data_IF_694489478902
#
_entry.id   IF_694489478902
#
_cell.length_a   1.000
_cell.length_b   1.000
_cell.length_c   1.000
_cell.angle_alpha   90.00
_cell.angle_beta   90.00
_cell.angle_gamma   90.00
#
_symmetry.space_group_name_H-M   'P 1'
#
loop_
_entity.id
_entity.type
_entity.pdbx_description
1 polymer ?
#
# COMPACT_ATOMS: atom_id res chain seq x y z
N UNK A 1 2.81 -2.82 19.52
CA UNK A 1 3.67 -3.74 18.54
C UNK A 1 2.86 -5.35 17.89
N UNK A 2 2.88 -5.55 16.68
CA UNK A 2 2.40 -6.78 16.18
C UNK A 2 3.63 -7.53 14.86
N UNK A 3 3.56 -8.92 15.33
CA UNK A 3 3.88 -9.39 14.06
C UNK A 3 3.46 -8.88 12.54
N UNK A 4 4.12 -9.28 11.42
CA UNK A 4 4.00 -8.81 9.97
C UNK A 4 4.51 -10.03 8.88
N UNK A 5 3.88 -9.90 7.75
CA UNK A 5 4.52 -10.08 7.02
C UNK A 5 4.12 -11.50 6.62
N UNK A 6 3.75 -12.52 5.63
CA UNK A 6 3.54 -13.54 5.20
C UNK A 6 4.58 -14.23 5.04
N UNK A 7 5.42 -14.83 4.22
CA UNK A 7 6.73 -15.41 4.01
C UNK A 7 7.61 -15.08 5.01
N UNK A 8 7.86 -13.95 5.12
CA UNK A 8 9.16 -13.01 5.66
C UNK A 8 8.29 -13.01 7.68
N UNK A 9 7.74 -13.86 8.22
CA UNK A 9 7.29 -14.02 9.39
C UNK A 9 7.90 -15.48 9.93
N UNK A 10 8.11 -15.88 8.82
CA UNK A 10 8.58 -17.35 8.79
C UNK A 10 9.91 -17.88 9.12
N UNK A 11 10.76 -17.12 8.90
CA UNK A 11 12.04 -16.66 8.87
C UNK A 11 12.56 -16.05 10.08
N UNK A 12 13.93 -16.27 10.95
CA UNK A 12 14.33 -16.06 12.15
C UNK A 12 14.24 -14.73 12.62
N UNK A 13 14.63 -13.71 11.52
CA UNK A 13 14.30 -12.18 12.27
C UNK A 13 12.84 -11.91 11.83
N UNK A 14 12.51 -11.97 12.88
CA UNK A 14 10.77 -10.88 12.30
C UNK A 14 10.76 -9.64 12.15
N UNK A 15 9.85 -9.13 11.31
CA UNK A 15 9.39 -8.32 10.84
C UNK A 15 8.24 -7.36 12.07
N UNK A 16 8.02 -6.63 12.33
CA UNK A 16 6.85 -5.80 12.69
C UNK A 16 5.96 -4.63 12.13
N UNK A 17 4.54 -4.43 12.84
CA UNK A 17 4.35 -3.32 12.54
C UNK A 17 4.38 -2.43 13.46
N UNK A 18 4.12 -1.27 14.13
CA UNK A 18 3.58 -0.78 15.37
C UNK A 18 2.82 0.83 15.56
N UNK A 19 1.98 0.17 16.13
CA UNK A 19 0.97 1.21 16.45
C UNK A 19 1.02 2.10 17.77
N UNK A 20 1.15 3.25 17.49
CA UNK A 20 1.72 4.34 18.80
C UNK A 20 0.23 4.91 19.19
N UNK A 21 -0.07 5.43 20.79
CA UNK A 21 -1.20 5.80 21.33
C UNK A 21 -1.28 7.00 20.69
N UNK A 22 -0.78 7.99 20.27
CA UNK A 22 -1.07 9.09 19.78
C UNK A 22 0.22 9.44 18.28
N UNK A 23 -0.38 10.20 17.59
CA UNK A 23 0.74 10.45 16.34
C UNK A 23 1.75 10.82 16.78
N UNK A 24 2.93 10.53 16.45
CA UNK A 24 3.97 10.88 16.82
C UNK A 24 5.04 11.21 15.41
N UNK A 25 5.89 12.33 15.13
CA UNK A 25 6.91 12.45 13.94
C UNK A 25 8.44 11.56 14.85
N UNK A 26 8.55 10.38 14.14
CA UNK A 26 9.55 9.73 14.19
C UNK A 26 10.67 10.14 13.40
N UNK A 27 11.86 10.82 13.61
CA UNK A 27 13.02 10.69 12.74
C UNK A 27 12.42 12.04 11.55
N UNK A 28 11.71 12.55 11.57
CA UNK A 28 11.11 13.98 10.48
C UNK A 28 10.58 13.34 9.15
N UNK A 29 9.77 12.09 10.00
CA UNK A 29 9.11 11.43 8.82
C UNK A 29 7.91 12.01 8.56
N UNK A 30 7.16 13.04 9.46
CA UNK A 30 5.73 13.17 9.57
C UNK A 30 5.31 12.61 10.56
N UNK A 31 3.76 13.38 10.88
CA UNK A 31 3.42 12.80 11.89
C UNK A 31 2.62 11.66 11.94
N UNK A 32 2.48 9.99 12.52
CA UNK A 32 2.08 9.21 12.62
C UNK A 32 1.79 8.24 13.69
N UNK A 33 0.59 7.85 13.88
CA UNK A 33 0.45 6.32 14.84
C UNK A 33 1.24 5.17 14.09
N UNK A 34 1.47 4.70 12.77
CA UNK A 34 1.76 3.23 12.35
C UNK A 34 2.66 3.29 11.50
N UNK A 35 3.46 2.91 12.01
CA UNK A 35 5.05 2.30 11.29
C UNK A 35 5.74 0.80 11.26
N UNK A 36 6.22 0.73 10.73
CA UNK A 36 7.10 -1.26 10.23
C UNK A 36 8.24 -0.76 10.35
N UNK A 37 8.78 -2.17 11.01
CA UNK A 37 10.25 -2.49 10.95
C UNK A 37 10.02 -3.45 10.40
N UNK A 38 10.71 -3.26 9.30
CA UNK A 38 11.53 -4.32 7.74
C UNK A 38 12.69 -4.79 8.18
N UNK A 39 12.71 -6.36 8.24
CA UNK A 39 13.47 -7.25 8.96
C UNK A 39 14.84 -7.06 8.04
N UNK A 40 14.67 -6.86 7.00
CA UNK A 40 15.44 -7.11 5.25
C UNK A 40 16.21 -8.51 5.43
N UNK A 41 15.90 -9.65 5.75
CA UNK A 41 16.28 -10.71 6.04
C UNK A 41 16.77 -11.49 4.83
N UNK A 42 16.19 -11.38 3.72
CA UNK A 42 16.63 -11.94 2.54
C UNK A 42 17.78 -10.92 1.48
N UNK A 43 17.49 -9.42 2.20
CA UNK A 43 18.72 -8.74 1.67
C UNK A 43 20.08 -8.60 2.82
N UNK A 44 21.04 -9.49 1.77
CA UNK A 44 22.30 -9.66 2.75
C UNK A 44 22.87 -7.76 2.72
N UNK A 45 22.58 -7.13 1.97
CA UNK A 45 23.14 -5.46 1.74
C UNK A 45 22.34 -4.41 2.97
N UNK A 46 21.40 -5.04 3.18
CA UNK A 46 20.41 -4.02 3.99
C UNK A 46 20.03 -2.77 3.35
N UNK A 47 19.64 -3.40 1.92
CA UNK A 47 20.00 -1.48 0.84
C UNK A 47 18.44 -1.49 -0.18
N UNK A 48 18.09 -2.67 -0.55
CA UNK A 48 17.39 -2.49 -0.86
C UNK A 48 16.53 -1.91 -1.01
N UNK A 49 15.31 -2.47 -0.34
CA UNK A 49 14.35 -1.40 0.20
C UNK A 49 14.36 0.08 -0.12
N UNK A 50 15.17 0.58 0.97
CA UNK A 50 15.71 1.84 0.46
C UNK A 50 16.08 2.50 -0.68
N UNK A 51 16.87 1.81 -1.17
CA UNK A 51 17.11 2.01 -2.48
C UNK A 51 15.70 2.20 -3.50
N UNK A 52 15.18 1.36 -3.46
CA UNK A 52 13.97 1.42 -4.16
C UNK A 52 12.72 2.47 -3.86
N UNK A 53 12.84 3.08 -2.67
CA UNK A 53 12.29 4.31 -2.04
C UNK A 53 13.08 5.21 -2.57
N UNK A 54 14.15 5.39 -2.80
CA UNK A 54 14.76 6.41 -3.32
C UNK A 54 14.87 7.07 -4.46
N UNK A 55 14.77 5.57 -5.08
CA UNK A 55 14.77 6.00 -6.96
C UNK A 55 13.20 6.23 -7.25
N UNK A 56 12.03 5.53 -6.34
CA UNK A 56 10.33 6.12 -6.29
C UNK A 56 10.54 8.12 -6.04
N UNK A 57 11.26 8.28 -5.29
CA UNK A 57 11.42 9.65 -5.30
C UNK A 57 11.48 10.52 -6.48
N UNK A 58 12.86 9.57 -6.91
CA UNK A 58 13.76 10.06 -8.10
C UNK A 58 12.68 10.41 -9.37
N UNK A 59 12.41 9.66 -9.63
CA UNK A 59 11.44 8.95 -10.81
C UNK A 59 9.90 10.06 -10.42
N UNK A 60 9.81 10.57 -9.44
CA UNK A 60 8.45 11.22 -9.28
C UNK A 60 7.65 10.68 -8.86
N UNK A 61 7.30 9.49 -8.64
CA UNK A 61 6.09 8.64 -7.68
C UNK A 61 5.79 9.98 -6.63
N UNK A 62 4.46 9.81 -6.74
CA UNK A 62 3.42 10.06 -5.75
C UNK A 62 3.91 10.70 -4.70
N UNK A 63 3.51 9.15 -4.02
CA UNK A 63 4.30 9.03 -2.84
C UNK A 63 5.10 7.95 -3.15
N UNK A 64 6.83 7.77 -2.26
CA UNK A 64 7.28 6.78 -1.16
C UNK A 64 7.32 6.61 -0.35
N UNK A 65 7.12 5.73 0.52
CA UNK A 65 7.59 5.76 2.12
C UNK A 65 9.06 6.52 2.85
N UNK A 66 8.88 7.32 3.56
CA UNK A 66 9.93 7.28 4.31
C UNK A 66 10.66 6.66 4.70
N UNK A 67 12.22 6.59 5.05
CA UNK A 67 12.43 4.81 5.85
C UNK A 67 13.76 5.43 6.58
N UNK A 68 14.13 4.92 7.84
CA UNK A 68 15.64 4.99 7.80
C UNK A 68 15.91 3.82 9.11
N UNK A 69 17.11 3.63 9.03
CA UNK A 69 18.14 2.60 9.67
C UNK A 69 18.31 2.25 10.53
N UNK A 70 17.53 1.50 11.89
CA UNK A 70 17.66 1.44 13.35
C UNK A 70 17.77 0.32 13.83
N UNK A 71 18.56 0.60 15.08
CA UNK A 71 18.98 -0.62 15.63
C UNK A 71 17.73 -1.26 16.56
N UNK A 72 17.11 -2.17 17.10
CA UNK A 72 15.96 -2.98 17.76
C UNK A 72 16.40 -3.59 19.24
N UNK A 73 15.84 -2.94 19.91
CA UNK A 73 16.18 -3.65 21.44
C UNK A 73 14.54 -3.48 21.66
N UNK A 74 14.53 -4.67 21.92
CA UNK A 74 13.28 -4.87 22.24
C UNK A 74 13.37 -5.89 23.75
N UNK A 75 12.43 -5.42 25.00
CA UNK A 75 12.38 -6.47 26.25
C UNK A 75 14.04 -7.07 26.23
N UNK A 76 14.56 -5.89 26.24
CA UNK A 76 16.32 -5.87 26.76
C UNK A 76 16.84 -6.88 25.68
N UNK A 77 17.09 -7.57 24.77
CA UNK A 77 17.30 -7.71 23.87
C UNK A 77 17.72 -7.27 22.79
N UNK A 78 18.46 -7.17 21.95
CA UNK A 78 18.98 -6.86 20.72
C UNK A 78 18.72 -7.60 19.50
N UNK A 79 17.84 -7.07 18.83
CA UNK A 79 17.21 -7.99 17.57
C UNK A 79 17.94 -7.54 16.25
N UNK A 80 18.70 -6.62 16.16
CA UNK A 80 19.92 -6.55 15.04
C UNK A 80 19.24 -4.55 14.28
N UNK A 81 19.87 -4.66 12.99
CA UNK A 81 19.58 -3.71 12.25
C UNK A 81 18.18 -3.69 11.82
N UNK A 82 17.10 -3.07 11.59
CA UNK A 82 15.66 -2.75 10.95
C UNK A 82 16.12 -1.47 10.09
N UNK A 83 14.80 -1.90 8.96
CA UNK A 83 14.55 -0.59 8.26
C UNK A 83 13.08 -0.14 8.95
N UNK A 84 13.55 1.15 9.43
CA UNK A 84 11.91 1.74 10.01
C UNK A 84 11.69 2.78 9.06
N UNK A 85 9.99 2.57 9.20
CA UNK A 85 9.41 2.93 7.89
C UNK A 85 7.87 3.32 7.84
N UNK A 86 7.37 4.08 7.07
CA UNK A 86 6.07 4.83 7.05
C UNK A 86 5.31 3.61 6.68
N UNK A 87 4.39 3.08 7.24
CA UNK A 87 3.15 2.14 6.63
C UNK A 87 2.63 3.07 6.16
N UNK A 88 2.21 2.43 4.55
CA UNK A 88 1.60 2.95 3.70
C UNK A 88 0.16 2.47 3.85
N UNK A 89 -0.46 3.88 3.67
CA UNK A 89 -2.51 3.92 4.40
C UNK A 89 -2.52 5.27 3.92
N UNK A 90 -3.84 5.58 3.77
CA UNK A 90 -4.70 6.99 3.68
C UNK A 90 -4.36 8.16 4.63
N UNK A 91 -3.19 8.95 4.48
CA UNK A 91 -3.64 9.81 5.88
C UNK A 91 -2.43 11.20 5.15
N UNK A 92 -3.00 12.30 5.83
CA UNK A 92 -1.98 13.84 5.11
C UNK A 92 -0.92 13.50 5.25
N UNK A 93 -0.06 12.76 6.11
CA UNK A 93 1.44 12.45 5.84
C UNK A 93 1.51 11.19 5.66
N UNK A 94 0.89 10.62 4.10
CA UNK A 94 1.42 9.11 3.83
C UNK A 94 0.79 9.44 2.40
N UNK A 95 0.03 8.32 1.74
CA UNK A 95 -0.84 9.02 0.48
C UNK A 95 -2.21 9.43 1.09
N UNK A 96 -1.79 10.68 0.54
CA UNK A 96 -3.13 12.07 0.62
C UNK A 96 -4.13 11.93 -0.42
N UNK A 97 -4.81 11.43 -0.14
CA UNK A 97 -6.26 10.91 -1.44
C UNK A 97 -7.27 10.95 -0.08
N UNK A 98 -8.79 11.05 -1.10
CA UNK A 98 -9.88 10.96 -0.22
C UNK A 98 -10.05 10.09 0.68
N UNK A 99 -10.89 10.01 1.75
CA UNK A 99 -10.81 9.33 2.67
C UNK A 99 -12.56 8.71 2.64
N UNK A 100 -12.61 7.63 1.66
CA UNK A 100 -13.64 7.35 1.36
C UNK A 100 -14.65 6.12 2.81
N UNK A 101 -13.98 6.05 3.82
CA UNK A 101 -14.96 5.41 4.80
C UNK A 101 -15.73 6.65 5.71
N UNK A 102 -15.06 7.86 5.22
CA UNK A 102 -15.91 8.81 6.26
C UNK A 102 -16.85 9.67 5.05
N UNK A 103 -16.76 8.82 4.24
CA UNK A 103 -17.83 9.47 2.73
C UNK A 103 -19.26 9.19 3.35
N UNK A 104 -19.88 10.21 3.11
CA UNK A 104 -21.65 9.80 3.45
C UNK A 104 -21.77 9.43 1.95
N UNK A 105 -23.04 8.27 2.10
CA UNK A 105 -23.97 7.12 1.19
C UNK A 105 -24.76 8.65 0.11
N UNK A 106 -24.02 8.12 -0.92
CA UNK A 106 -24.13 8.76 -2.31
C UNK A 106 -22.91 9.26 -2.88
N UNK A 107 -21.65 9.42 -2.07
CA UNK A 107 -20.84 10.91 -2.51
C UNK A 107 -19.90 10.33 -3.76
N UNK A 108 -19.50 10.87 -4.33
CA UNK A 108 -18.69 10.62 -5.49
C UNK A 108 -17.62 9.88 -5.21
N UNK A 109 -17.52 8.47 -5.77
CA UNK A 109 -16.59 6.83 -5.44
C UNK A 109 -15.64 7.02 -6.27
N UNK A 110 -15.03 8.15 -7.33
CA UNK A 110 -14.04 8.26 -8.76
C UNK A 110 -12.81 8.15 -7.92
N UNK A 111 -12.41 8.52 -7.00
CA UNK A 111 -11.23 7.99 -6.47
C UNK A 111 -10.86 7.81 -4.38
N UNK A 112 -9.71 7.97 -4.47
CA UNK A 112 -9.67 7.52 -2.92
C UNK A 112 -9.28 5.75 -2.60
N UNK A 113 -8.65 5.17 -3.25
CA UNK A 113 -8.49 3.97 -3.34
C UNK A 113 -7.26 3.65 -3.05
N UNK A 114 -6.86 2.61 -2.23
CA UNK A 114 -5.39 1.89 -2.02
C UNK A 114 -5.68 0.23 -2.37
N UNK A 115 -4.93 -0.03 -3.42
CA UNK A 115 -4.94 -1.29 -3.30
C UNK A 115 -3.90 -2.13 -3.61
N UNK A 116 -4.08 -3.87 -2.95
CA UNK A 116 -2.63 -4.12 -3.01
C UNK A 116 -3.00 -5.45 -3.26
N UNK A 117 -1.82 -6.35 -4.18
CA UNK A 117 -2.24 -7.47 -4.70
C UNK A 117 -1.95 -8.53 -3.96
N UNK A 118 -2.79 -9.29 -3.18
CA UNK A 118 -2.99 -9.87 -2.23
C UNK A 118 -3.89 -11.41 -2.54
N UNK A 119 -3.41 -11.54 -3.65
CA UNK A 119 -3.91 -13.16 -4.21
C UNK A 119 -4.33 -14.40 -3.16
N UNK A 120 -3.85 -14.39 -1.61
CA UNK A 120 -4.63 -15.45 -0.99
C UNK A 120 -5.10 -14.97 0.29
N UNK A 121 -5.89 -13.85 0.36
CA UNK A 121 -6.95 -13.58 0.97
C UNK A 121 -8.09 -13.68 0.71
N UNK A 122 -8.88 -13.79 1.58
CA UNK A 122 -10.51 -14.20 1.38
C UNK A 122 -11.27 -13.59 2.10
N UNK A 123 -11.38 -12.54 1.87
CA UNK A 123 -12.16 -11.58 2.36
C UNK A 123 -13.28 -10.72 1.33
N UNK A 124 -14.34 -10.27 2.09
CA UNK A 124 -15.23 -9.09 1.28
C UNK A 124 -14.39 -8.21 0.61
N UNK A 125 -13.67 -7.70 1.01
CA UNK A 125 -12.77 -6.80 0.56
C UNK A 125 -11.76 -7.18 -1.11
N UNK A 126 -11.87 -8.22 -1.50
CA UNK A 126 -11.14 -8.82 -2.49
C UNK A 126 -11.95 -8.69 -3.81
N UNK A 127 -11.67 -7.82 -5.09
CA UNK A 127 -11.99 -7.76 -6.29
C UNK A 127 -11.55 -8.88 -7.13
N UNK A 128 -11.78 -9.11 -7.79
CA UNK A 128 -11.17 -10.42 -8.79
C UNK A 128 -11.48 -9.86 -10.46
N UNK A 129 -10.43 -9.77 -10.94
CA UNK A 129 -10.61 -9.49 -12.74
C UNK A 129 -10.08 -10.60 -13.78
N UNK A 130 -10.25 -10.25 -14.50
CA UNK A 130 -9.97 -11.67 -15.62
C UNK A 130 -8.29 -11.89 -15.35
N UNK A 131 -7.46 -11.03 -15.17
CA UNK A 131 -6.11 -11.19 -14.84
C UNK A 131 -5.72 -11.51 -13.51
N UNK A 132 -5.92 -10.70 -12.48
CA UNK A 132 -5.39 -10.41 -10.79
C UNK A 132 -6.28 -10.47 -10.27
N UNK A 133 -6.02 -10.26 -9.10
CA UNK A 133 -6.43 -10.24 -7.75
C UNK A 133 -6.01 -8.97 -6.77
N UNK A 134 -7.34 -8.09 -6.27
CA UNK A 134 -6.68 -6.91 -5.38
C UNK A 134 -7.58 -6.97 -4.29
N UNK A 135 -6.71 -6.92 -3.58
CA UNK A 135 -7.47 -6.39 -1.87
C UNK A 135 -7.74 -4.90 -1.73
N UNK A 136 -8.91 -4.14 -1.46
CA UNK A 136 -9.13 -2.99 -1.25
C UNK A 136 -8.62 -2.90 0.55
N UNK A 137 -7.82 -2.00 0.44
CA UNK A 137 -6.64 -1.92 1.71
C UNK A 137 -7.66 -0.33 2.32
N UNK A 138 -7.90 0.18 1.30
CA UNK A 138 -9.21 1.90 1.87
C UNK A 138 -9.74 1.84 0.25
N UNK A 139 -11.27 1.95 0.73
CA UNK A 139 -11.77 1.96 2.28
C UNK A 139 -12.12 0.24 2.30
N UNK A 140 -11.70 0.19 3.37
CA UNK A 140 -12.39 -1.19 3.90
C UNK A 140 -13.75 -1.42 4.27
N UNK A 141 -14.29 0.33 4.93
CA UNK A 141 -15.66 -0.33 5.66
C UNK A 141 -16.26 1.31 5.68
N UNK A 142 -17.71 1.51 5.58
CA UNK A 142 -18.13 2.84 5.40
C UNK A 142 -19.20 3.14 4.70
N UNK A 143 -19.89 4.04 4.17
CA UNK A 143 -21.20 4.01 4.23
C UNK A 143 -21.66 3.92 2.73
N UNK A 144 -20.44 4.19 1.75
CA UNK A 144 -20.49 4.11 0.21
C UNK A 144 -19.34 2.90 -0.52
N UNK A 145 -19.37 1.67 0.89
CA UNK A 145 -18.20 0.86 0.10
C UNK A 145 -18.71 0.10 -0.68
N UNK A 146 -19.99 -0.66 -0.69
CA UNK A 146 -20.17 -1.11 -2.06
C UNK A 146 -20.22 -0.48 -3.33
N UNK A 147 -20.51 0.71 -3.42
CA UNK A 147 -21.03 1.66 -4.18
C UNK A 147 -19.32 1.47 -5.20
N UNK A 148 -18.20 1.77 -3.79
CA UNK A 148 -17.07 2.26 -4.15
C UNK A 148 -15.88 0.91 -4.59
N UNK A 149 -16.88 -0.21 -4.03
CA UNK A 149 -16.02 -1.57 -4.49
C UNK A 149 -16.73 -2.18 -6.08
N UNK A 150 -18.08 -1.98 -6.36
CA UNK A 150 -18.21 -1.79 -7.38
C UNK A 150 -17.63 -0.77 -8.88
N UNK A 151 -17.54 0.40 -7.97
CA UNK A 151 -16.31 1.48 -8.87
C UNK A 151 -14.75 0.58 -9.47
N UNK A 152 -14.34 0.93 -8.48
CA UNK A 152 -12.83 0.28 -8.14
C UNK A 152 -12.49 -1.11 -9.09
N UNK A 153 -13.64 -2.26 -8.70
CA UNK A 153 -13.68 -3.19 -9.65
C UNK A 153 -13.74 -3.35 -11.01
N UNK A 154 -15.22 -2.65 -11.66
CA UNK A 154 -15.27 -1.89 -12.82
C UNK A 154 -14.12 -1.40 -13.53
N UNK A 155 -13.04 -0.44 -13.21
CA UNK A 155 -12.54 0.84 -13.17
C UNK A 155 -10.89 -0.42 -13.66
N UNK A 156 -10.20 -1.48 -12.38
CA UNK A 156 -9.38 -2.26 -13.03
C UNK A 156 -9.68 -3.26 -13.92
N UNK A 157 -10.93 -3.83 -14.04
CA UNK A 157 -11.49 -4.91 -15.44
C UNK A 157 -11.07 -3.66 -16.70
N UNK A 158 -11.18 -2.43 -16.47
CA UNK A 158 -11.76 -2.03 -18.13
C UNK A 158 -9.73 -1.57 -18.18
N UNK A 159 -8.89 -1.22 -16.69
CA UNK A 159 -7.93 -1.08 -17.10
C UNK A 159 -7.01 -2.29 -17.48
N UNK A 160 -7.18 -3.57 -17.11
CA UNK A 160 -6.70 -4.54 -17.31
C UNK A 160 -6.81 -5.31 -19.16
N UNK A 161 -8.40 -5.09 -19.14
CA UNK A 161 -8.71 -5.51 -20.74
C UNK A 161 -8.21 -4.70 -21.84
N UNK A 162 -8.02 -3.14 -21.52
CA UNK A 162 -7.03 -2.26 -22.24
C UNK A 162 -5.49 -2.70 -22.24
N UNK A 163 -4.94 -2.83 -21.16
CA UNK A 163 -3.21 -3.44 -20.89
C UNK A 163 -3.20 -4.64 -22.03
N UNK A 164 -4.04 -5.60 -21.61
CA UNK A 164 -3.84 -7.43 -22.46
C UNK A 164 -4.86 -7.15 -23.50
N UNK A 165 -5.92 -5.79 -23.98
CA UNK A 165 -6.41 -5.71 -25.55
C UNK A 165 -5.14 -5.65 -26.43
N UNK A 166 -5.94 -5.56 -27.57
CA UNK A 166 -5.11 -5.45 -29.11
C UNK A 166 -4.53 -4.16 -28.78
N UNK A 167 -3.57 -3.97 -29.78
CA UNK A 167 -3.13 -2.51 -29.80
C UNK A 167 -3.07 -1.70 -28.04
N UNK A 168 -3.32 -2.45 -27.05
CA UNK A 168 -3.07 -1.57 -25.78
C UNK A 168 -4.65 -0.79 -25.44
N UNK A 169 -5.64 -1.61 -26.28
CA UNK A 169 -7.14 -0.57 -25.98
C UNK A 169 -8.08 -1.56 -25.97
N UNK A 170 -9.48 -1.32 -25.22
CA UNK A 170 -10.39 -2.11 -24.99
C UNK A 170 -11.43 -2.15 -26.29
N UNK A 171 -12.42 -2.15 -26.23
CA UNK A 171 -13.07 -2.84 -27.65
C UNK A 171 -13.94 -1.06 -28.02
N UNK A 172 -14.02 -0.25 -26.97
CA UNK A 172 -14.72 0.90 -27.11
C UNK A 172 -13.23 1.98 -27.76
N UNK A 173 -12.22 1.94 -27.21
CA UNK A 173 -11.05 2.28 -27.89
C UNK A 173 -10.34 3.30 -27.07
N UNK A 174 -10.54 3.15 -25.55
CA UNK A 174 -10.23 3.51 -24.84
C UNK A 174 -8.66 2.78 -24.60
N UNK A 175 -7.59 3.86 -24.24
CA UNK A 175 -6.17 2.91 -24.01
C UNK A 175 -5.45 2.86 -22.69
N UNK A 176 -4.91 1.82 -22.12
CA UNK A 176 -4.73 2.47 -20.85
C UNK A 176 -3.97 3.32 -20.59
N UNK A 177 -3.49 4.31 -21.38
CA UNK A 177 -2.70 5.58 -21.25
C UNK A 177 -4.00 6.86 -20.27
N UNK A 178 -5.31 6.44 -21.11
CA UNK A 178 -6.14 7.19 -20.66
C UNK A 178 -6.95 6.74 -19.14
N UNK A 179 -6.64 5.80 -18.66
CA UNK A 179 -6.61 4.62 -17.46
C UNK A 179 -5.76 4.88 -16.25
N UNK A 180 -4.36 5.10 -16.72
CA UNK A 180 -3.52 5.01 -15.22
C UNK A 180 -2.51 5.88 -16.03
N UNK A 181 -1.69 6.45 -14.89
CA UNK A 181 -0.74 7.69 -15.12
C UNK A 181 0.53 6.73 -15.71
N UNK A 182 1.24 7.30 -16.91
CA UNK A 182 2.64 6.68 -17.41
C UNK A 182 3.70 7.63 -17.68
N UNK A 183 4.24 7.33 -16.47
CA UNK A 183 5.80 8.06 -16.49
C UNK A 183 7.04 7.22 -16.70
#
# INVERSE_FOLDING_TARGET
IRGRGNSTWTVSKKPYKIKLDKKADLFGMGKNKHWVLLANYYDNSLVRNRLTYYLGRKLGMEYTPECVPVDVIMNHEYLGSYLLCEQIRLDENRVDENDLEKADKGADVSGGYLLSMEPNEETDNVIKTTYNSYLIESPETGACQSQAKAYIENYMKKTEDAIYGDDFKNEDGTSYQDLMDVK
#
